data_IF_620669410592
#
_entry.id   IF_620669410592
#
_cell.length_a   1.000
_cell.length_b   1.000
_cell.length_c   1.000
_cell.angle_alpha   90.00
_cell.angle_beta   90.00
_cell.angle_gamma   90.00
#
_symmetry.space_group_name_H-M   'P 1'
#
loop_
_entity.id
_entity.type
_entity.pdbx_description
1 polymer ?
#
# COMPACT_ATOMS: atom_id res chain seq x y z
N UNK A 1 -21.07 -31.71 2.27
CA UNK A 1 -20.80 -31.66 0.98
C UNK A 1 -19.70 -30.42 1.24
N UNK A 2 -18.48 -31.25 0.83
CA UNK A 2 -17.07 -30.45 0.66
C UNK A 2 -17.32 -29.26 -0.27
N UNK A 3 -17.07 -28.12 0.57
CA UNK A 3 -16.30 -26.58 -0.22
C UNK A 3 -14.59 -27.42 -1.03
N UNK A 4 -14.82 -27.68 -1.92
CA UNK A 4 -13.43 -28.17 -2.25
C UNK A 4 -12.69 -26.48 -2.62
N UNK A 5 -11.38 -26.82 -1.91
CA UNK A 5 -10.65 -25.81 -1.79
C UNK A 5 -10.39 -25.45 -3.39
N UNK A 6 -10.23 -24.50 -4.14
CA UNK A 6 -10.08 -24.50 -5.78
C UNK A 6 -8.66 -23.95 -5.00
N UNK A 7 -7.80 -24.77 -5.66
CA UNK A 7 -6.29 -24.10 -5.92
C UNK A 7 -6.20 -23.38 -6.24
N UNK A 8 -5.07 -22.57 -5.47
CA UNK A 8 -4.64 -21.16 -5.70
C UNK A 8 -3.60 -20.90 -6.46
N UNK A 9 -4.46 -20.64 -7.84
CA UNK A 9 -3.50 -21.15 -8.58
C UNK A 9 -3.75 -20.47 -10.07
N UNK A 10 -2.66 -20.28 -11.44
CA UNK A 10 -2.69 -19.89 -12.31
C UNK A 10 -2.73 -20.66 -13.46
N UNK A 11 -3.39 -21.04 -14.53
CA UNK A 11 -3.33 -21.32 -15.95
C UNK A 11 -2.41 -20.42 -17.02
N UNK A 12 -1.18 -20.57 -17.03
CA UNK A 12 -0.48 -19.53 -18.72
C UNK A 12 -0.82 -19.72 -20.01
N UNK A 13 -1.04 -19.02 -20.39
CA UNK A 13 -1.05 -19.18 -21.95
C UNK A 13 -0.27 -18.66 -22.75
N UNK A 14 0.04 -18.55 -23.90
CA UNK A 14 0.88 -18.29 -24.69
C UNK A 14 0.25 -18.67 -25.70
N UNK A 15 -0.12 -17.45 -27.03
CA UNK A 15 -0.57 -17.53 -28.29
C UNK A 15 -1.94 -18.49 -28.33
N UNK A 16 -2.85 -18.30 -26.97
CA UNK A 16 -4.11 -18.86 -26.98
C UNK A 16 -4.02 -20.44 -26.97
N UNK A 17 -2.63 -21.02 -25.86
CA UNK A 17 -2.61 -22.55 -25.97
C UNK A 17 -1.65 -22.66 -24.30
N UNK A 18 -2.56 -23.28 -23.47
CA UNK A 18 -1.89 -23.91 -22.38
C UNK A 18 -0.65 -24.22 -22.26
N UNK A 19 0.31 -23.52 -21.62
CA UNK A 19 1.95 -24.00 -21.58
C UNK A 19 2.04 -24.14 -20.18
N UNK A 20 1.73 -24.16 -19.04
CA UNK A 20 2.07 -24.15 -17.64
C UNK A 20 0.90 -24.25 -16.85
N UNK A 21 0.59 -24.56 -15.52
CA UNK A 21 -0.09 -24.29 -14.12
C UNK A 21 0.48 -24.27 -13.08
N UNK A 22 0.01 -23.40 -11.89
CA UNK A 22 1.05 -22.70 -11.01
C UNK A 22 0.76 -21.42 -10.19
N UNK A 23 1.37 -21.26 -9.25
CA UNK A 23 1.36 -20.18 -8.66
C UNK A 23 2.50 -18.69 -9.54
N UNK A 24 2.38 -17.79 -9.24
CA UNK A 24 2.93 -16.91 -9.56
C UNK A 24 4.12 -16.54 -9.32
N UNK A 25 5.02 -17.20 -8.59
CA UNK A 25 6.18 -17.34 -7.88
C UNK A 25 6.80 -18.35 -8.83
N UNK A 26 6.26 -19.33 -9.13
CA UNK A 26 6.44 -21.03 -9.76
C UNK A 26 6.61 -20.36 -11.62
N UNK A 27 6.19 -19.46 -12.16
CA UNK A 27 6.36 -19.05 -13.11
C UNK A 27 7.49 -17.85 -13.42
N UNK A 28 7.88 -16.82 -12.18
CA UNK A 28 8.97 -16.04 -12.01
C UNK A 28 10.00 -17.01 -12.27
N UNK A 29 10.88 -17.70 -11.19
CA UNK A 29 11.33 -18.32 -11.44
C UNK A 29 11.65 -20.07 -12.67
N UNK A 30 10.14 -20.31 -13.22
CA UNK A 30 10.56 -20.65 -14.83
C UNK A 30 10.97 -19.66 -16.05
N UNK A 31 10.51 -18.68 -15.90
CA UNK A 31 10.44 -17.73 -17.01
C UNK A 31 11.86 -16.77 -16.38
N UNK A 32 12.48 -17.03 -15.81
CA UNK A 32 13.14 -16.15 -15.34
C UNK A 32 12.98 -14.55 -15.15
N UNK A 33 11.51 -14.16 -15.02
CA UNK A 33 11.26 -12.87 -15.34
C UNK A 33 10.65 -12.22 -13.81
N UNK A 34 10.31 -11.09 -13.83
CA UNK A 34 10.13 -10.56 -12.54
C UNK A 34 8.80 -11.05 -12.28
N UNK A 35 8.46 -10.70 -11.11
CA UNK A 35 7.08 -10.80 -10.19
C UNK A 35 6.15 -9.66 -10.71
N UNK A 36 6.67 -8.68 -11.31
CA UNK A 36 5.21 -7.43 -12.07
C UNK A 36 5.37 -7.97 -13.52
N UNK A 37 6.23 -8.81 -13.31
CA UNK A 37 6.05 -9.31 -15.22
C UNK A 37 4.93 -10.07 -15.07
N UNK A 38 5.05 -11.00 -14.65
CA UNK A 38 4.29 -11.76 -13.97
C UNK A 38 2.12 -11.59 -13.64
N UNK A 39 2.56 -10.48 -12.56
CA UNK A 39 1.35 -9.78 -12.53
C UNK A 39 0.52 -9.02 -13.65
N UNK A 40 1.59 -8.55 -14.66
CA UNK A 40 1.17 -7.89 -16.04
C UNK A 40 0.28 -9.37 -17.09
N UNK A 41 0.59 -10.46 -16.96
CA UNK A 41 0.08 -11.69 -17.84
C UNK A 41 -1.36 -11.94 -16.93
N UNK A 42 -1.28 -11.92 -15.84
CA UNK A 42 -2.33 -11.87 -14.92
C UNK A 42 -2.98 -11.36 -15.03
N UNK A 43 -2.77 -9.78 -15.49
CA UNK A 43 -3.95 -8.76 -15.64
C UNK A 43 -4.84 -8.80 -17.23
N UNK A 44 -3.55 -8.97 -18.55
CA UNK A 44 -4.10 -9.83 -19.40
C UNK A 44 -5.26 -11.12 -18.89
N UNK A 45 -4.68 -12.01 -18.29
CA UNK A 45 -5.23 -12.77 -18.45
C UNK A 45 -7.41 -12.58 -17.79
N UNK A 46 -7.02 -11.63 -17.51
CA UNK A 46 -8.97 -11.28 -17.13
C UNK A 46 -9.02 -10.18 -17.89
N UNK A 47 -8.64 -10.14 -19.20
CA UNK A 47 -9.46 -9.53 -20.89
C UNK A 47 -10.47 -11.03 -21.00
N UNK A 48 -12.16 -10.60 -21.58
CA UNK A 48 -12.49 -11.61 -22.05
C UNK A 48 -11.79 -12.13 -23.02
N UNK A 49 -12.55 -13.52 -23.23
CA UNK A 49 -11.67 -14.61 -23.81
C UNK A 49 -11.23 -14.33 -25.64
N UNK A 50 -11.85 -13.24 -26.00
CA UNK A 50 -12.08 -12.99 -27.54
C UNK A 50 -10.39 -12.10 -27.40
N UNK A 51 -10.35 -11.06 -25.74
CA UNK A 51 -8.98 -10.54 -26.61
C UNK A 51 -7.47 -10.94 -25.90
N UNK A 52 -7.75 -12.56 -24.94
CA UNK A 52 -6.62 -12.96 -24.69
C UNK A 52 -5.95 -13.78 -25.72
N UNK A 53 -6.28 -14.16 -26.55
CA UNK A 53 -6.11 -15.45 -27.31
C UNK A 53 -4.35 -14.83 -28.07
N UNK A 54 -4.12 -13.93 -28.58
CA UNK A 54 -3.16 -13.58 -28.92
C UNK A 54 -1.93 -12.89 -27.72
N UNK A 55 -2.21 -12.99 -26.65
CA UNK A 55 -1.52 -12.52 -25.47
C UNK A 55 -0.91 -13.27 -24.74
N UNK A 56 0.44 -13.01 -24.13
CA UNK A 56 0.98 -13.77 -23.46
C UNK A 56 -0.13 -13.58 -21.37
N UNK A 57 -1.12 -14.72 -21.35
CA UNK A 57 -1.63 -14.31 -20.31
C UNK A 57 -1.88 -15.35 -19.35
N UNK A 58 -2.10 -15.02 -17.91
CA UNK A 58 -2.61 -16.08 -16.86
C UNK A 58 -3.39 -16.03 -16.17
N UNK A 59 -4.62 -16.38 -16.26
CA UNK A 59 -5.69 -17.24 -16.11
C UNK A 59 -6.21 -18.12 -14.60
N UNK A 60 -6.41 -17.28 -13.75
CA UNK A 60 -6.73 -18.04 -12.52
C UNK A 60 -7.50 -19.41 -12.60
N UNK A 61 -7.29 -20.52 -12.16
CA UNK A 61 -7.95 -21.57 -12.44
C UNK A 61 -9.84 -21.81 -12.46
N UNK A 62 -10.26 -22.15 -13.31
CA UNK A 62 -11.52 -22.46 -13.19
C UNK A 62 -12.09 -21.28 -14.32
N UNK A 63 -11.56 -20.64 -14.95
CA UNK A 63 -11.68 -19.23 -15.46
C UNK A 63 -11.38 -19.68 -16.97
N UNK A 64 -10.51 -20.45 -17.27
CA UNK A 64 -9.72 -21.15 -18.64
C UNK A 64 -10.54 -20.82 -19.78
N UNK A 65 -11.62 -21.17 -19.99
CA UNK A 65 -12.64 -21.26 -21.01
C UNK A 65 -13.69 -20.25 -20.95
N UNK A 66 -13.71 -19.50 -19.64
CA UNK A 66 -14.88 -18.92 -19.63
C UNK A 66 -14.78 -17.06 -20.26
N UNK A 67 -15.77 -16.66 -20.76
CA UNK A 67 -15.65 -15.10 -20.87
C UNK A 67 -15.85 -14.00 -19.46
N UNK A 68 -16.36 -14.79 -18.42
CA UNK A 68 -16.28 -14.23 -17.26
C UNK A 68 -14.87 -13.72 -16.52
N UNK A 69 -15.00 -12.12 -16.37
CA UNK A 69 -13.71 -12.05 -15.71
C UNK A 69 -13.74 -12.23 -14.45
N UNK A 70 -12.58 -12.88 -14.08
CA UNK A 70 -12.28 -12.76 -12.43
C UNK A 70 -12.69 -12.02 -11.18
N UNK A 71 -13.26 -12.36 -10.65
CA UNK A 71 -13.19 -10.77 -9.65
C UNK A 71 -12.40 -10.52 -8.90
N UNK A 72 -11.98 -9.08 -9.11
CA UNK A 72 -10.55 -8.20 -8.24
C UNK A 72 -11.03 -8.68 -6.89
N UNK A 73 -10.34 -9.42 -6.20
CA UNK A 73 -10.42 -8.98 -4.46
C UNK A 73 -9.73 -7.59 -4.38
N UNK A 74 -11.05 -6.65 -4.40
CA UNK A 74 -10.72 -5.28 -4.18
C UNK A 74 -9.48 -5.62 -3.07
N UNK A 75 -8.09 -4.80 -3.11
CA UNK A 75 -7.67 -4.89 -1.74
C UNK A 75 -8.36 -4.21 -0.70
N UNK A 76 -8.34 -4.72 0.65
CA UNK A 76 -9.43 -3.72 1.48
C UNK A 76 -9.22 -2.13 1.34
N UNK A 77 -9.96 -1.57 1.00
CA UNK A 77 -9.24 -0.12 0.40
C UNK A 77 -8.83 0.61 1.83
N UNK A 78 -7.85 1.46 1.37
CA UNK A 78 -6.98 2.23 2.33
C UNK A 78 -8.16 2.80 3.27
N UNK A 79 -8.31 1.84 4.67
CA UNK A 79 -8.85 2.60 5.17
C UNK A 79 -9.47 4.17 5.66
N UNK A 80 -10.61 4.94 5.04
CA UNK A 80 -10.21 6.09 4.90
C UNK A 80 -9.49 6.81 5.64
N UNK A 81 -8.97 7.66 4.13
CA UNK A 81 -7.92 8.97 5.10
C UNK A 81 -8.27 9.26 6.35
N UNK A 82 -7.77 9.36 7.05
CA UNK A 82 -8.40 9.56 8.70
C UNK A 82 -8.58 11.33 8.68
N UNK A 83 -9.63 11.91 8.79
CA UNK A 83 -9.95 13.34 8.81
C UNK A 83 -9.38 13.93 9.32
N UNK A 84 -8.55 14.80 8.73
CA UNK A 84 -7.87 15.67 9.69
C UNK A 84 -8.39 17.31 9.42
N UNK A 85 -8.43 18.31 10.15
CA UNK A 85 -8.38 19.44 10.25
C UNK A 85 -6.94 20.15 9.93
N UNK A 86 -7.57 21.44 8.80
CA UNK A 86 -6.15 21.95 8.26
C UNK A 86 -6.91 23.82 8.27
N UNK A 87 -5.48 24.41 8.63
CA UNK A 87 -5.51 25.93 9.15
C UNK A 87 -5.18 26.72 7.52
N UNK A 88 -6.10 27.17 7.21
CA UNK A 88 -5.61 28.16 5.76
C UNK A 88 -5.09 28.91 6.03
N UNK A 89 -4.21 29.58 5.68
CA UNK A 89 -3.37 30.55 5.40
C UNK A 89 -3.13 31.11 4.29
N UNK A 90 -3.14 32.84 4.19
CA UNK A 90 -2.80 33.24 3.24
C UNK A 90 -1.88 34.91 3.10
N UNK A 91 -0.67 34.85 2.93
CA UNK A 91 0.76 36.29 3.49
C UNK A 91 0.48 36.29 5.00
N UNK A 92 0.47 35.35 5.46
CA UNK A 92 0.30 34.59 7.03
C UNK A 92 -1.04 35.29 7.42
N UNK A 93 -1.86 35.38 7.18
CA UNK A 93 -3.62 35.94 7.33
C UNK A 93 -4.49 34.52 7.18
N UNK A 94 -4.67 33.95 8.78
CA UNK A 94 -6.17 33.34 8.57
C UNK A 94 -7.20 32.88 8.02
N UNK A 95 -7.27 32.58 6.95
CA UNK A 95 -8.75 32.60 6.27
C UNK A 95 -9.74 31.45 6.54
N UNK A 96 -9.80 30.55 7.23
CA UNK A 96 -10.36 29.38 7.35
C UNK A 96 -9.87 28.08 8.23
N UNK A 97 -10.07 27.52 9.10
CA UNK A 97 -10.24 26.43 9.55
C UNK A 97 -11.52 24.91 9.02
N UNK A 98 -10.97 24.18 8.84
CA UNK A 98 -11.97 23.23 8.21
C UNK A 98 -11.03 21.59 7.95
N UNK A 99 -11.71 20.56 7.61
CA UNK A 99 -11.35 19.40 6.97
C UNK A 99 -11.41 19.76 5.83
N UNK A 100 -10.80 19.12 4.57
CA UNK A 100 -10.54 19.28 3.52
C UNK A 100 -11.99 19.47 2.60
N UNK A 101 -12.26 18.20 2.86
CA UNK A 101 -13.74 18.78 1.92
C UNK A 101 -14.53 20.11 2.69
N UNK A 102 -15.11 20.55 3.89
CA UNK A 102 -15.51 22.02 4.69
C UNK A 102 -14.33 23.11 4.00
N UNK A 103 -13.02 22.67 3.59
CA UNK A 103 -12.31 24.27 3.41
C UNK A 103 -12.45 24.18 1.19
N UNK A 104 -12.86 22.72 0.61
CA UNK A 104 -12.95 22.46 -0.31
C UNK A 104 -14.50 24.17 -0.80
N UNK A 105 -15.55 23.75 -0.18
CA UNK A 105 -16.71 24.06 0.23
C UNK A 105 -16.98 25.76 0.43
N UNK A 106 -15.89 26.06 1.40
CA UNK A 106 -15.99 27.16 1.70
C UNK A 106 -15.28 28.07 0.89
N UNK A 107 -13.99 27.53 0.11
CA UNK A 107 -13.39 28.30 -0.76
C UNK A 107 -14.06 28.23 -2.06
N UNK A 108 -14.82 27.02 -2.26
CA UNK A 108 -15.65 27.04 -3.57
C UNK A 108 -14.84 26.64 -4.80
N UNK A 109 -13.60 25.59 -3.96
CA UNK A 109 -12.68 25.18 -4.96
C UNK A 109 -12.65 23.67 -4.66
N UNK A 110 -12.18 22.98 -5.92
CA UNK A 110 -12.21 21.73 -5.77
C UNK A 110 -11.27 21.20 -4.59
N UNK A 111 -11.20 20.07 -4.12
CA UNK A 111 -10.65 19.19 -3.25
C UNK A 111 -9.47 19.48 -3.05
N UNK A 112 -9.01 18.96 -4.98
CA UNK A 112 -7.59 19.03 -5.64
C UNK A 112 -6.87 20.57 -5.16
N UNK A 113 -7.50 21.26 -5.26
CA UNK A 113 -6.71 23.02 -4.85
C UNK A 113 -6.44 22.98 -3.08
N UNK A 114 -6.95 22.51 -2.37
CA UNK A 114 -6.98 22.15 -0.83
C UNK A 114 -5.67 21.05 -0.60
N UNK A 115 -5.54 20.07 -1.18
CA UNK A 115 -4.39 19.59 -1.30
C UNK A 115 -2.92 19.88 -1.90
N UNK A 116 -3.14 20.75 -3.11
CA UNK A 116 -2.46 21.50 -3.37
C UNK A 116 -2.32 22.49 -2.02
N UNK A 117 -2.53 23.35 -1.41
CA UNK A 117 -2.74 24.48 -0.59
C UNK A 117 -2.09 23.20 0.79
N UNK A 118 -2.29 22.34 1.00
CA UNK A 118 -1.64 21.22 1.77
C UNK A 118 0.06 20.61 1.76
N UNK A 119 0.01 20.87 0.35
CA UNK A 119 1.11 20.48 -0.60
C UNK A 119 2.69 21.69 0.09
N UNK A 120 1.95 23.06 -0.43
CA UNK A 120 2.48 24.12 0.30
C UNK A 120 2.83 24.70 1.35
N UNK A 121 1.89 24.05 2.77
CA UNK A 121 2.31 24.40 4.16
C UNK A 121 3.04 23.78 4.18
N UNK A 122 3.96 22.81 3.61
CA UNK A 122 5.05 21.85 4.18
C UNK A 122 6.23 22.69 3.95
N UNK A 123 6.20 23.82 2.67
CA UNK A 123 7.63 24.33 2.52
C UNK A 123 7.51 25.37 3.48
N UNK A 124 9.33 25.78 3.52
CA UNK A 124 9.46 27.09 3.78
C UNK A 124 8.59 28.35 3.25
N UNK A 125 8.32 29.62 4.10
CA UNK A 125 7.94 30.35 4.70
C UNK A 125 8.11 31.39 2.87
N UNK A 126 10.05 31.46 2.45
CA UNK A 126 10.10 32.14 1.14
C UNK A 126 9.32 31.39 0.26
N UNK A 127 9.75 29.82 0.22
CA UNK A 127 8.78 29.24 -0.73
C UNK A 127 7.38 29.43 -1.27
N UNK A 128 6.84 29.57 0.33
CA UNK A 128 4.87 29.58 0.04
C UNK A 128 4.61 31.19 -0.52
N UNK A 129 5.46 32.37 -0.19
CA UNK A 129 5.20 33.88 -1.31
C UNK A 129 3.51 34.05 -0.66
N UNK A 130 3.06 34.98 -1.67
CA UNK A 130 1.67 35.50 -1.54
C UNK A 130 0.76 34.31 -1.70
N UNK A 131 0.49 33.02 -2.08
CA UNK A 131 -0.16 31.96 -2.33
C UNK A 131 -1.04 31.35 -1.14
N UNK A 132 -1.73 31.23 -1.28
CA UNK A 132 -2.65 30.42 -0.06
C UNK A 132 -1.93 28.85 0.13
N UNK A 133 -1.57 28.67 1.30
CA UNK A 133 -1.51 27.30 2.28
C UNK A 133 -2.05 27.03 3.21
N UNK A 134 -1.81 25.55 3.64
CA UNK A 134 -2.52 24.88 4.68
C UNK A 134 -1.57 24.35 5.40
N UNK A 135 -1.99 24.57 6.85
CA UNK A 135 -1.11 24.07 7.92
C UNK A 135 -2.31 23.20 8.69
N UNK A 136 -1.52 21.82 8.66
CA UNK A 136 -2.15 20.85 9.84
C UNK A 136 -2.36 21.20 11.35
N UNK A 137 -3.68 21.28 11.69
CA UNK A 137 -4.13 21.60 12.77
C UNK A 137 -4.38 20.38 13.88
N UNK A 138 -3.40 20.21 14.54
CA UNK A 138 -3.01 18.77 15.22
C UNK A 138 -4.46 19.08 16.54
N UNK A 139 -4.23 20.30 17.27
CA UNK A 139 -5.15 20.89 18.23
C UNK A 139 -7.14 20.72 18.04
N UNK A 140 -7.11 21.12 16.78
CA UNK A 140 -8.69 20.61 16.49
C UNK A 140 -8.49 19.51 15.96
N UNK A 141 -8.06 18.91 14.86
CA UNK A 141 -7.83 17.65 14.47
C UNK A 141 -8.36 16.35 15.52
N UNK A 142 -7.41 16.85 16.84
CA UNK A 142 -7.48 16.10 18.08
C UNK A 142 -9.00 16.05 18.82
N UNK A 143 -9.22 17.65 18.68
CA UNK A 143 -11.00 17.88 19.34
C UNK A 143 -11.65 16.75 18.64
N UNK A 144 -11.89 17.43 17.29
CA UNK A 144 -12.94 17.15 16.18
C UNK A 144 -12.69 15.35 16.45
N UNK A 145 -11.66 14.68 16.18
CA UNK A 145 -11.36 12.99 15.46
C UNK A 145 -10.80 12.78 16.81
N UNK A 146 -11.11 12.09 17.96
CA UNK A 146 -10.22 11.66 18.79
C UNK A 146 -9.75 10.32 18.59
N UNK A 147 -10.47 9.56 17.44
CA UNK A 147 -10.35 8.09 17.07
C UNK A 147 -9.38 8.24 15.58
N UNK A 148 -8.70 9.32 15.52
CA UNK A 148 -7.41 9.18 14.60
C UNK A 148 -6.09 8.57 15.53
N UNK A 149 -5.91 8.79 16.89
CA UNK A 149 -4.73 8.72 17.36
C UNK A 149 -4.60 7.77 17.84
N UNK A 150 -5.62 6.52 17.49
CA UNK A 150 -5.64 5.12 17.66
C UNK A 150 -5.64 4.61 16.21
N UNK A 151 -6.00 5.37 14.98
CA UNK A 151 -5.31 4.85 14.22
C UNK A 151 -3.81 4.25 13.36
N UNK A 152 -2.80 5.57 14.39
CA UNK A 152 -1.83 5.37 14.18
C UNK A 152 -0.66 4.31 15.02
N UNK A 153 -1.92 3.76 16.07
CA UNK A 153 -1.35 3.10 17.53
C UNK A 153 -1.41 1.41 16.74
N UNK A 154 -2.35 1.23 15.99
CA UNK A 154 -2.56 0.06 15.71
C UNK A 154 -1.56 -1.17 15.32
N UNK A 155 -0.54 -0.90 15.06
CA UNK A 155 0.74 -1.48 14.05
C UNK A 155 1.64 -1.79 15.01
N UNK A 156 1.98 -1.15 15.91
CA UNK A 156 3.35 -1.48 16.77
C UNK A 156 2.60 -1.19 18.16
N UNK A 157 3.31 -2.45 19.28
CA UNK A 157 3.27 -2.41 20.66
C UNK A 157 4.22 -1.41 21.25
N UNK A 158 3.91 -1.07 22.63
CA UNK A 158 4.46 -0.03 23.67
C UNK A 158 6.06 -0.08 22.92
N UNK A 159 6.30 -1.70 23.17
CA UNK A 159 7.83 -2.24 23.29
C UNK A 159 8.49 -1.84 21.58
N UNK A 160 7.60 -2.08 20.83
CA UNK A 160 8.19 -1.92 19.45
C UNK A 160 8.35 -0.57 19.32
N UNK A 161 7.65 0.52 19.85
CA UNK A 161 7.80 2.04 19.71
C UNK A 161 9.12 2.62 20.30
N UNK A 162 9.59 1.75 21.75
CA UNK A 162 10.50 1.93 22.43
C UNK A 162 12.07 1.99 21.86
N UNK A 163 11.89 0.19 20.69
CA UNK A 163 12.71 -0.08 19.89
C UNK A 163 13.11 1.01 18.69
N UNK A 164 12.03 1.53 18.22
CA UNK A 164 12.23 2.51 17.13
C UNK A 164 12.69 4.10 17.15
N UNK A 165 12.37 4.29 18.55
CA UNK A 165 12.66 5.46 19.27
C UNK A 165 14.51 5.07 19.14
N UNK A 166 14.89 3.87 19.98
CA UNK A 166 16.27 3.83 20.09
C UNK A 166 16.85 3.70 18.76
N UNK A 167 16.48 3.01 17.54
CA UNK A 167 16.52 3.01 16.47
C UNK A 167 17.03 4.18 15.85
N UNK A 168 16.21 5.39 15.99
CA UNK A 168 17.10 6.56 15.79
C UNK A 168 18.24 6.91 15.58
N UNK A 169 18.87 6.46 16.99
CA UNK A 169 19.99 7.20 17.85
C UNK A 169 20.87 5.90 17.50
N UNK A 170 20.58 4.47 16.76
CA UNK A 170 21.48 3.89 16.82
C UNK A 170 22.91 4.10 15.60
N UNK A 171 23.92 3.66 16.43
CA UNK A 171 25.31 3.89 15.56
C UNK A 171 25.35 2.48 14.41
N UNK A 172 26.47 2.53 13.47
CA UNK A 172 26.30 1.87 12.14
C UNK A 172 27.07 0.61 13.12
N UNK A 173 27.89 0.30 13.83
CA UNK A 173 28.20 -0.65 14.53
C UNK A 173 26.99 -1.49 15.32
N UNK A 174 26.36 -0.87 16.49
CA UNK A 174 25.19 -1.63 16.60
C UNK A 174 24.56 -2.07 15.63
N UNK A 175 23.69 -1.26 14.93
CA UNK A 175 23.34 -2.03 13.37
C UNK A 175 23.36 -3.19 12.88
N UNK A 176 25.00 -3.15 13.20
CA UNK A 176 25.79 -4.35 12.26
C UNK A 176 25.97 -5.80 13.25
N UNK A 177 25.57 -5.75 14.24
CA UNK A 177 25.75 -6.19 15.78
C UNK A 177 24.52 -6.44 15.58
N UNK A 178 22.97 -6.02 15.31
CA UNK A 178 21.91 -6.45 15.08
C UNK A 178 21.68 -7.03 14.33
N UNK A 179 22.06 -6.78 13.41
CA UNK A 179 21.78 -7.70 11.63
C UNK A 179 22.28 -9.33 11.99
N UNK A 180 23.90 -9.49 12.01
CA UNK A 180 24.29 -10.45 12.76
C UNK A 180 23.40 -11.52 13.55
N UNK A 181 23.33 -10.95 14.76
CA UNK A 181 22.38 -11.64 15.59
C UNK A 181 21.04 -12.37 14.91
N UNK A 182 20.54 -11.03 14.37
CA UNK A 182 18.97 -11.76 13.57
C UNK A 182 19.45 -12.74 12.76
N UNK A 183 20.84 -12.80 11.81
CA UNK A 183 20.60 -13.72 11.02
C UNK A 183 21.00 -15.16 11.53
N UNK A 184 22.00 -15.25 12.68
CA UNK A 184 22.12 -16.37 13.25
C UNK A 184 20.73 -16.84 14.31
N UNK A 185 20.01 -15.95 14.74
CA UNK A 185 18.69 -16.53 14.86
C UNK A 185 18.13 -16.91 13.81
N UNK A 186 17.74 -16.55 12.96
CA UNK A 186 17.38 -17.25 11.58
C UNK A 186 17.92 -18.60 11.01
N UNK A 187 19.20 -18.85 11.05
CA UNK A 187 19.46 -19.77 10.85
C UNK A 187 19.37 -21.10 11.83
N UNK A 188 19.55 -20.98 13.61
CA UNK A 188 18.90 -21.54 14.37
C UNK A 188 17.50 -21.91 14.36
N UNK A 189 16.67 -20.85 14.13
CA UNK A 189 15.64 -21.61 13.56
C UNK A 189 15.31 -21.91 12.48
N UNK A 190 15.72 -22.27 11.62
CA UNK A 190 15.70 -22.75 10.13
C UNK A 190 16.36 -24.13 10.62
N UNK A 191 17.62 -24.48 11.52
CA UNK A 191 18.11 -25.66 12.06
C UNK A 191 17.22 -25.91 13.04
N UNK A 192 16.10 -25.46 13.48
CA UNK A 192 15.28 -25.99 14.66
C UNK A 192 14.12 -26.98 13.92
N UNK A 193 13.35 -25.90 13.03
CA UNK A 193 12.67 -26.43 11.55
C UNK A 193 13.02 -27.70 11.31
N UNK A 194 14.24 -27.75 10.58
CA UNK A 194 14.55 -28.90 10.16
C UNK A 194 14.52 -29.72 10.62
N UNK A 195 15.00 -30.04 12.02
CA UNK A 195 15.27 -30.94 13.16
C UNK A 195 13.58 -31.32 14.02
N UNK A 196 12.37 -30.20 13.78
CA UNK A 196 10.89 -31.06 13.52
C UNK A 196 10.90 -30.73 15.40
N UNK A 197 11.54 -29.64 15.54
CA UNK A 197 10.85 -29.10 16.71
C UNK A 197 10.67 -28.08 17.32
#
# INVERSE_FOLDING_TARGET
MSKAEKEKGYSLFVDGKLVAKGSRESFSAKYGVSLATVDTWVKKGRLPLRKRMPLKHAVPFGYENSDEVPPVRKSPGKKGIAKKVYSVYQSGRLLGTGTADELAEQFHVKKQNVYFWISKGKLDYDQIGTVKYAIFNETETKKRFPQLDTQRNYDLSIDERKEEERRKHETKEERRLRRNIRAQMAIENSRKEELGL
#
